data_IF_533914210620
#
_entry.id   IF_533914210620
#
_cell.length_a   1.000
_cell.length_b   1.000
_cell.length_c   1.000
_cell.angle_alpha   90.00
_cell.angle_beta   90.00
_cell.angle_gamma   90.00
#
_symmetry.space_group_name_H-M   'P 1'
#
loop_
_entity.id
_entity.type
_entity.pdbx_description
1 polymer ?
#
# COMPACT_ATOMS: atom_id res chain seq x y z
N UNK A 1 32.79 54.85 63.88
CA UNK A 1 33.77 54.70 63.23
C UNK A 1 33.67 54.42 61.83
N UNK A 2 33.18 55.61 60.94
CA UNK A 2 34.95 55.74 60.06
C UNK A 2 34.70 55.08 58.35
N UNK A 3 34.57 55.64 58.16
CA UNK A 3 35.61 55.61 56.53
C UNK A 3 35.37 54.52 55.37
N UNK A 4 35.21 54.47 54.02
CA UNK A 4 34.74 55.25 53.62
C UNK A 4 35.15 54.85 51.54
N UNK A 5 34.38 54.49 50.96
CA UNK A 5 34.59 54.88 49.26
C UNK A 5 35.65 53.82 49.13
N UNK A 6 35.05 53.60 48.07
CA UNK A 6 35.30 53.42 46.68
C UNK A 6 35.07 52.40 45.58
N UNK A 7 34.29 53.32 44.58
CA UNK A 7 33.67 52.43 43.29
C UNK A 7 34.73 51.56 42.58
N UNK A 8 34.91 50.44 41.84
CA UNK A 8 34.75 49.97 40.40
C UNK A 8 33.72 49.50 39.76
N UNK A 9 32.92 50.26 38.89
CA UNK A 9 32.06 49.83 37.87
C UNK A 9 32.70 48.66 36.41
N UNK A 10 32.29 47.60 36.30
CA UNK A 10 32.64 46.79 35.41
C UNK A 10 31.22 46.29 34.90
N UNK A 11 30.56 46.83 34.01
CA UNK A 11 29.63 46.37 32.93
C UNK A 11 30.26 45.64 32.19
N UNK A 12 29.80 44.22 32.39
CA UNK A 12 29.84 43.27 31.22
C UNK A 12 28.21 42.99 30.80
N UNK A 13 27.88 43.72 29.74
CA UNK A 13 26.86 43.01 29.18
C UNK A 13 27.07 41.98 28.37
N UNK A 14 27.21 40.81 28.88
CA UNK A 14 27.35 39.40 28.04
C UNK A 14 25.98 39.65 27.10
N UNK A 15 26.36 40.07 25.68
CA UNK A 15 25.03 39.96 25.28
C UNK A 15 25.50 38.75 24.89
N UNK A 16 24.29 37.77 25.17
CA UNK A 16 23.87 35.95 24.60
C UNK A 16 23.38 36.55 23.13
N UNK A 17 23.94 36.74 22.22
CA UNK A 17 23.51 36.77 21.01
C UNK A 17 22.58 35.74 20.77
N UNK A 18 21.86 35.12 20.75
CA UNK A 18 21.06 34.20 20.78
C UNK A 18 21.05 34.04 18.81
N UNK A 19 22.16 33.71 17.93
CA UNK A 19 21.69 32.87 17.00
C UNK A 19 20.71 31.95 16.91
N UNK A 20 19.25 32.32 16.87
CA UNK A 20 18.57 31.59 16.16
C UNK A 20 19.33 31.60 14.70
N UNK A 21 20.11 30.13 15.02
CA UNK A 21 20.16 29.32 13.40
C UNK A 21 18.27 29.21 13.49
N UNK A 22 18.05 29.35 12.63
CA UNK A 22 16.59 29.31 11.30
C UNK A 22 17.81 27.77 11.36
N UNK A 23 17.07 26.75 12.05
CA UNK A 23 17.02 25.26 11.35
C UNK A 23 16.25 25.80 9.92
N UNK A 24 16.79 25.57 8.66
CA UNK A 24 15.74 25.19 7.48
C UNK A 24 15.29 23.56 7.93
N UNK A 25 13.99 23.88 8.76
CA UNK A 25 13.16 22.42 8.58
C UNK A 25 12.37 22.94 7.17
N UNK A 26 13.51 22.41 6.54
CA UNK A 26 12.77 21.95 4.86
C UNK A 26 11.89 20.85 5.81
N UNK A 27 10.66 21.35 5.65
CA UNK A 27 9.12 20.26 5.99
C UNK A 27 9.54 19.30 5.10
N UNK A 28 9.42 18.17 5.51
CA UNK A 28 8.96 16.82 4.27
C UNK A 28 7.89 16.97 3.70
N UNK A 29 6.56 18.03 3.51
CA UNK A 29 5.46 18.12 2.95
C UNK A 29 6.24 18.71 1.68
N UNK A 30 7.62 19.53 1.29
CA UNK A 30 8.26 19.49 -0.01
C UNK A 30 8.41 18.14 -0.44
N UNK A 31 8.59 17.09 -0.06
CA UNK A 31 8.83 16.33 -0.96
C UNK A 31 7.97 15.30 -1.32
N UNK A 32 6.89 14.48 -1.15
CA UNK A 32 5.74 14.15 -1.28
C UNK A 32 4.87 15.51 -2.25
N UNK A 33 4.81 16.55 -2.09
CA UNK A 33 3.99 17.45 -2.71
C UNK A 33 2.26 17.68 -2.73
N UNK A 34 2.34 17.94 -1.21
CA UNK A 34 1.25 17.58 0.03
C UNK A 34 0.41 18.99 -0.63
N UNK A 35 -0.79 18.66 -1.13
CA UNK A 35 -1.82 19.99 -1.17
C UNK A 35 -3.15 19.56 -0.16
N UNK A 36 -3.30 18.67 0.11
CA UNK A 36 -3.89 18.81 1.83
C UNK A 36 -3.70 17.26 2.73
N UNK A 37 -3.89 17.22 3.66
CA UNK A 37 -3.99 16.53 4.31
C UNK A 37 -4.63 16.81 6.01
N UNK A 38 -5.97 15.71 6.16
CA UNK A 38 -6.37 15.98 7.08
C UNK A 38 -6.95 14.36 7.32
N UNK A 39 -7.82 13.89 8.65
CA UNK A 39 -8.11 12.56 8.36
C UNK A 39 -9.29 11.87 7.32
N UNK A 40 -9.99 12.69 6.56
CA UNK A 40 -10.83 12.58 5.42
C UNK A 40 -10.37 12.89 3.81
N UNK A 41 -8.86 13.87 3.98
CA UNK A 41 -8.71 13.98 2.55
C UNK A 41 -7.11 13.72 2.88
N UNK A 42 -6.53 13.46 1.75
CA UNK A 42 -5.31 13.24 1.54
C UNK A 42 -4.84 13.71 0.21
N UNK A 43 -4.14 14.54 -0.38
CA UNK A 43 -3.64 14.58 -1.98
C UNK A 43 -3.09 15.39 -1.90
N UNK A 44 -1.68 14.90 -3.08
CA UNK A 44 -0.62 15.94 -3.24
C UNK A 44 0.18 15.89 -5.14
N UNK A 45 0.91 15.79 -5.47
CA UNK A 45 1.76 16.05 -6.62
C UNK A 45 2.91 16.04 -6.86
N UNK A 46 3.80 14.91 -6.93
CA UNK A 46 4.97 14.76 -7.03
C UNK A 46 5.35 14.49 -9.16
N UNK A 47 6.99 14.27 -9.34
CA UNK A 47 7.30 13.89 -10.42
C UNK A 47 8.58 12.88 -9.78
N UNK A 48 8.29 11.81 -10.43
CA UNK A 48 9.26 10.60 -9.99
C UNK A 48 9.73 10.07 -11.58
N UNK A 49 11.04 10.10 -11.77
CA UNK A 49 11.89 9.98 -13.03
C UNK A 49 11.04 10.28 -14.33
N UNK A 50 11.10 11.38 -14.10
CA UNK A 50 9.73 12.21 -14.90
C UNK A 50 8.63 11.62 -15.42
N UNK A 51 7.98 10.72 -14.46
CA UNK A 51 6.31 10.72 -14.44
C UNK A 51 5.76 11.45 -13.53
N UNK A 52 4.53 12.15 -13.99
CA UNK A 52 4.20 13.11 -13.07
C UNK A 52 2.91 11.89 -12.35
N UNK A 53 3.08 12.29 -10.99
CA UNK A 53 1.83 11.54 -10.05
C UNK A 53 1.02 12.96 -9.34
N UNK A 54 -0.09 12.66 -9.59
CA UNK A 54 -0.76 13.34 -8.53
C UNK A 54 -2.16 12.09 -7.72
N UNK A 55 -1.94 12.27 -6.64
CA UNK A 55 -3.12 11.32 -5.67
C UNK A 55 -3.85 11.75 -5.14
N UNK A 56 -5.06 11.43 -4.54
CA UNK A 56 -5.96 11.64 -4.07
C UNK A 56 -6.53 10.39 -3.37
N UNK A 57 -7.09 10.96 -1.91
CA UNK A 57 -7.58 10.05 -1.31
C UNK A 57 -8.54 10.96 -0.32
N UNK A 58 -10.06 10.26 -0.46
CA UNK A 58 -10.47 10.91 0.21
C UNK A 58 -11.89 9.76 0.57
N UNK A 59 -12.16 10.63 2.38
CA UNK A 59 -13.50 9.56 2.89
C UNK A 59 -14.68 10.37 2.32
N UNK A 60 -15.68 9.70 1.97
CA UNK A 60 -17.33 10.29 1.21
C UNK A 60 -18.03 9.94 2.62
N UNK A 61 -17.68 8.65 3.38
CA UNK A 61 -18.38 8.19 4.73
C UNK A 61 -17.47 7.75 5.61
N UNK A 62 -18.30 7.02 6.46
CA UNK A 62 -17.52 6.48 7.14
C UNK A 62 -17.06 4.82 6.68
N UNK A 63 -15.62 4.53 6.99
CA UNK A 63 -14.93 3.58 6.20
C UNK A 63 -15.78 3.36 4.39
N UNK A 64 -15.62 4.46 3.76
CA UNK A 64 -15.95 4.56 2.46
C UNK A 64 -14.84 5.74 1.99
N UNK A 65 -14.24 5.29 0.89
CA UNK A 65 -13.37 6.14 0.17
C UNK A 65 -12.93 5.96 -1.29
N UNK A 66 -13.10 7.20 -1.64
CA UNK A 66 -12.85 7.61 -3.00
C UNK A 66 -11.18 7.98 -3.40
N UNK A 67 -10.52 6.64 -4.58
CA UNK A 67 -9.13 7.30 -4.71
C UNK A 67 -8.94 7.47 -5.94
N UNK A 68 -8.09 8.42 -6.33
CA UNK A 68 -7.87 8.78 -8.18
C UNK A 68 -6.41 9.06 -8.12
N UNK A 69 -5.85 8.33 -8.68
CA UNK A 69 -4.43 8.25 -9.44
C UNK A 69 -4.31 8.74 -10.57
N UNK A 70 -3.29 9.80 -10.93
CA UNK A 70 -2.78 10.65 -11.97
C UNK A 70 -2.21 10.46 -12.45
N UNK A 71 -1.33 9.63 -13.78
CA UNK A 71 -0.51 9.19 -13.61
C UNK A 71 0.31 9.88 -14.99
N UNK A 72 1.02 10.72 -15.25
CA UNK A 72 0.96 11.44 -16.64
C UNK A 72 -0.27 11.77 -16.64
N UNK A 73 -1.16 11.28 -18.44
CA UNK A 73 -2.13 11.86 -18.49
C UNK A 73 -3.35 10.59 -18.36
N UNK A 74 -2.84 9.51 -17.76
CA UNK A 74 -3.55 8.15 -17.23
C UNK A 74 -4.49 8.73 -16.03
N UNK A 75 -5.56 8.26 -15.85
CA UNK A 75 -6.18 8.50 -14.55
C UNK A 75 -6.80 6.84 -14.36
N UNK A 76 -6.58 6.37 -13.21
CA UNK A 76 -7.20 4.92 -12.86
C UNK A 76 -7.76 5.91 -11.21
N UNK A 77 -9.10 5.04 -11.00
CA UNK A 77 -9.98 5.90 -9.77
C UNK A 77 -10.49 4.26 -8.99
N UNK A 78 -10.78 4.40 -8.03
CA UNK A 78 -11.24 3.42 -7.31
C UNK A 78 -12.26 3.50 -6.04
N UNK A 79 -13.38 3.30 -6.04
CA UNK A 79 -13.96 3.26 -4.63
C UNK A 79 -14.05 2.08 -3.82
N UNK A 80 -13.77 2.40 -2.47
CA UNK A 80 -13.39 1.29 -1.39
C UNK A 80 -14.63 1.82 -0.29
N UNK A 81 -15.19 0.52 0.08
CA UNK A 81 -16.04 0.05 0.89
C UNK A 81 -15.72 -1.10 1.98
N UNK A 82 -15.15 -0.72 2.76
CA UNK A 82 -14.42 -1.22 4.11
C UNK A 82 -15.31 -1.94 4.96
N UNK A 83 -16.78 -1.87 4.54
CA UNK A 83 -17.71 -2.11 5.95
C UNK A 83 -18.13 -3.78 5.40
N UNK A 84 -18.32 -3.45 3.72
CA UNK A 84 -18.85 -4.44 2.98
C UNK A 84 -17.32 -5.47 1.91
N UNK A 85 -16.50 -5.00 2.48
CA UNK A 85 -14.94 -5.30 1.56
C UNK A 85 -15.23 -5.96 0.16
N UNK A 86 -15.84 -4.46 -0.53
CA UNK A 86 -15.70 -4.21 -1.81
C UNK A 86 -14.96 -3.33 -2.61
N UNK A 87 -14.85 -3.10 -3.42
CA UNK A 87 -14.20 -2.54 -4.22
C UNK A 87 -14.33 -2.35 -5.76
N UNK A 88 -14.77 -1.20 -6.31
CA UNK A 88 -15.24 -0.77 -7.78
C UNK A 88 -13.80 -0.06 -8.02
N UNK A 89 -12.70 -0.50 -9.38
CA UNK A 89 -12.01 0.22 -10.03
C UNK A 89 -12.20 0.34 -11.06
N UNK A 90 -11.95 1.69 -11.75
CA UNK A 90 -12.07 2.10 -13.42
C UNK A 90 -10.41 2.39 -13.49
N UNK A 91 -9.73 1.88 -14.14
CA UNK A 91 -8.50 2.64 -14.97
C UNK A 91 -8.79 2.72 -16.25
N UNK A 92 -9.98 2.99 -16.72
CA UNK A 92 -10.47 3.54 -18.69
C UNK A 92 -9.79 3.05 -19.65
N UNK A 93 -9.39 1.70 -18.99
CA UNK A 93 -8.48 0.77 -20.01
C UNK A 93 -6.92 1.03 -20.32
N UNK A 94 -6.74 1.62 -19.62
CA UNK A 94 -5.08 1.93 -19.15
C UNK A 94 -4.14 1.03 -18.98
N UNK A 95 -3.44 1.08 -20.27
CA UNK A 95 -2.21 0.44 -19.42
C UNK A 95 -0.71 0.45 -18.91
N UNK A 96 -0.35 0.75 -18.08
CA UNK A 96 0.46 1.23 -17.60
C UNK A 96 2.02 0.85 -17.86
N UNK A 97 2.69 1.64 -18.49
CA UNK A 97 4.13 0.59 -18.42
C UNK A 97 5.31 0.63 -17.22
N UNK A 98 6.25 0.01 -17.52
CA UNK A 98 6.73 -0.66 -16.11
C UNK A 98 7.29 0.77 -15.41
N UNK A 99 8.04 1.83 -16.25
CA UNK A 99 8.25 2.54 -15.82
C UNK A 99 7.30 3.44 -14.98
N UNK A 100 6.08 3.44 -15.02
CA UNK A 100 5.14 4.34 -14.58
C UNK A 100 4.98 3.23 -13.23
N UNK A 101 4.70 2.08 -13.23
CA UNK A 101 4.67 0.93 -12.46
C UNK A 101 5.48 1.42 -10.96
N UNK A 102 6.61 1.39 -11.31
CA UNK A 102 7.81 1.92 -10.44
C UNK A 102 7.64 2.91 -10.10
N UNK A 103 7.21 4.00 -10.55
CA UNK A 103 6.89 5.35 -10.40
C UNK A 103 5.72 5.55 -9.33
N UNK A 104 5.04 4.44 -9.21
CA UNK A 104 4.24 4.47 -8.49
C UNK A 104 4.48 3.60 -7.34
N UNK A 105 5.02 2.92 -7.07
CA UNK A 105 5.14 2.23 -6.00
C UNK A 105 6.60 3.36 -5.17
N UNK A 106 7.43 3.95 -6.08
CA UNK A 106 8.52 4.85 -5.41
C UNK A 106 7.93 6.06 -5.22
N UNK A 107 6.66 6.70 -5.57
CA UNK A 107 5.57 7.46 -4.78
C UNK A 107 4.96 6.88 -3.65
N UNK A 108 5.10 5.65 -3.50
CA UNK A 108 3.92 4.93 -2.12
C UNK A 108 4.92 4.95 -0.87
N UNK A 109 6.37 4.61 -1.40
CA UNK A 109 7.58 4.73 -0.72
C UNK A 109 7.62 6.18 -0.11
N UNK A 110 7.86 6.90 -0.74
CA UNK A 110 8.30 7.90 -0.25
C UNK A 110 6.87 8.67 0.87
N UNK A 111 5.55 8.88 0.31
CA UNK A 111 4.43 8.83 1.27
C UNK A 111 4.19 8.04 2.62
N UNK A 112 5.34 6.75 2.49
CA UNK A 112 4.91 6.03 3.87
C UNK A 112 6.64 6.58 4.66
N UNK A 113 7.32 6.85 4.09
CA UNK A 113 8.43 7.71 4.82
C UNK A 113 8.11 8.66 5.64
N UNK A 114 7.25 9.43 5.06
CA UNK A 114 6.88 10.54 5.49
C UNK A 114 5.67 10.79 6.34
N UNK A 115 5.15 9.62 6.31
CA UNK A 115 4.12 9.57 7.49
C UNK A 115 4.67 9.03 8.48
N UNK A 116 5.54 7.80 8.47
CA UNK A 116 6.34 7.21 9.55
C UNK A 116 7.42 8.25 10.61
N UNK A 117 7.72 9.24 9.80
CA UNK A 117 8.49 10.12 10.19
C UNK A 117 8.12 11.28 11.13
N UNK A 118 6.73 12.03 10.25
CA UNK A 118 6.34 13.60 10.50
C UNK A 118 4.99 12.82 11.44
N UNK A 119 4.18 11.69 10.91
CA UNK A 119 3.22 11.30 11.77
C UNK A 119 3.45 10.19 12.90
N UNK A 120 5.12 9.99 13.71
CA UNK A 120 5.61 9.16 14.27
C UNK A 120 4.08 6.98 13.87
N UNK A 121 4.35 7.19 12.58
CA UNK A 121 3.79 5.85 12.20
C UNK A 121 1.99 5.82 12.53
N UNK A 122 1.04 7.20 13.30
CA UNK A 122 0.14 7.62 12.61
C UNK A 122 -0.96 7.52 11.49
N UNK A 123 -1.12 6.50 11.10
CA UNK A 123 -1.67 6.36 9.56
C UNK A 123 -2.89 6.77 9.61
N UNK A 124 -3.85 7.43 9.13
CA UNK A 124 -5.36 7.13 8.75
C UNK A 124 -5.61 6.05 7.50
N UNK A 125 -7.03 5.99 7.96
CA UNK A 125 -7.40 5.10 6.83
C UNK A 125 -7.85 5.65 5.60
N UNK A 126 -7.66 7.36 5.52
CA UNK A 126 -7.21 7.49 4.25
C UNK A 126 -5.90 7.52 3.55
N UNK A 127 -5.10 7.68 4.16
CA UNK A 127 -3.65 7.52 3.73
C UNK A 127 -3.08 6.06 3.89
N UNK A 128 -3.65 5.18 4.74
CA UNK A 128 -3.85 3.05 4.20
C UNK A 128 -4.59 3.41 3.61
N UNK A 129 -5.33 3.72 2.71
CA UNK A 129 -6.54 3.17 1.93
C UNK A 129 -5.30 3.43 0.58
N UNK A 130 -5.21 4.86 0.40
CA UNK A 130 -4.36 5.21 -0.97
C UNK A 130 -3.16 4.15 -1.01
N UNK A 131 -1.97 4.37 -0.12
CA UNK A 131 -1.19 3.35 -0.08
C UNK A 131 -0.65 2.02 -0.71
N UNK A 132 -2.31 1.27 -0.10
CA UNK A 132 -2.18 0.13 -0.35
C UNK A 132 -3.15 -0.13 -1.73
N UNK A 133 -3.86 0.43 -2.52
CA UNK A 133 -4.26 0.84 -3.75
C UNK A 133 -2.98 0.99 -4.89
N UNK A 134 -1.95 2.05 -4.31
CA UNK A 134 -0.90 2.64 -5.06
C UNK A 134 -0.27 1.06 -4.92
N UNK A 135 0.20 0.49 -3.92
CA UNK A 135 0.81 -1.52 -3.92
C UNK A 135 -0.04 -2.09 -4.67
N UNK A 136 -0.97 -1.78 -4.79
CA UNK A 136 -1.51 -2.80 -5.69
C UNK A 136 -1.96 -2.62 -7.17
N UNK A 137 -2.23 -1.37 -7.52
CA UNK A 137 -1.44 -1.09 -8.69
C UNK A 137 -0.52 -0.76 -9.01
N UNK A 138 0.64 -0.76 -8.80
CA UNK A 138 2.08 -0.85 -9.17
C UNK A 138 2.69 -2.42 -9.42
N UNK A 139 1.79 -2.86 -8.71
CA UNK A 139 1.91 -4.57 -8.56
C UNK A 139 1.82 -5.11 -9.61
N UNK A 140 0.39 -4.76 -10.58
CA UNK A 140 -0.26 -5.91 -11.21
C UNK A 140 0.86 -5.90 -12.17
N UNK A 141 0.54 -7.21 -13.10
CA UNK A 141 1.96 -7.65 -14.08
C UNK A 141 1.64 -6.63 -15.24
N UNK A 142 3.19 -6.66 -15.77
CA UNK A 142 3.39 -6.14 -16.97
C UNK A 142 1.86 -6.11 -17.99
N UNK A 143 2.08 -4.99 -18.78
CA UNK A 143 0.87 -4.93 -19.63
C UNK A 143 -0.63 -5.48 -19.06
N UNK A 144 -0.68 -5.30 -17.79
CA UNK A 144 -2.01 -5.27 -17.53
C UNK A 144 -3.06 -4.71 -17.73
N UNK A 145 -4.24 -4.22 -18.25
CA UNK A 145 -5.05 -3.24 -18.91
C UNK A 145 -6.23 -3.39 -17.76
N UNK A 146 -6.37 -1.91 -17.11
CA UNK A 146 -7.24 -1.51 -15.82
C UNK A 146 -8.25 -1.24 -16.30
N UNK A 147 -9.19 -2.24 -16.56
CA UNK A 147 -10.40 -1.62 -17.07
C UNK A 147 -11.28 -1.50 -16.06
N UNK A 148 -12.99 -1.49 -16.03
CA UNK A 148 -13.33 -1.09 -15.20
C UNK A 148 -14.00 -2.84 -14.74
N UNK A 149 -13.82 -2.74 -13.22
CA UNK A 149 -14.08 -4.48 -12.39
C UNK A 149 -14.67 -3.56 -10.99
N UNK A 150 -15.41 -4.70 -10.58
CA UNK A 150 -15.90 -4.79 -9.07
C UNK A 150 -15.38 -6.20 -8.72
N UNK A 151 -14.97 -5.85 -7.37
CA UNK A 151 -14.60 -7.09 -6.53
C UNK A 151 -15.20 -7.04 -5.16
N UNK A 152 -15.71 -7.99 -4.47
CA UNK A 152 -16.33 -8.04 -3.19
C UNK A 152 -15.96 -9.40 -2.86
N UNK A 153 -15.64 -9.32 -1.18
CA UNK A 153 -15.69 -10.59 -0.82
C UNK A 153 -17.06 -11.71 -0.68
N UNK A 154 -16.59 -12.52 -0.86
CA UNK A 154 -17.83 -13.91 -0.65
C UNK A 154 -18.50 -13.26 0.77
N UNK A 155 -19.17 -12.81 1.11
CA UNK A 155 -19.91 -12.48 2.10
C UNK A 155 -20.71 -14.24 2.49
N UNK A 156 -20.06 -14.96 3.51
CA UNK A 156 -20.71 -16.13 4.22
C UNK A 156 -21.75 -15.94 4.94
N UNK A 157 -22.83 -16.02 4.71
CA UNK A 157 -24.07 -15.79 5.43
C UNK A 157 -23.80 -16.97 6.77
N UNK A 158 -23.75 -18.11 6.21
CA UNK A 158 -23.80 -18.89 7.75
C UNK A 158 -22.28 -18.93 8.29
N UNK A 159 -21.85 -18.94 9.06
CA UNK A 159 -21.05 -18.23 10.69
C UNK A 159 -19.89 -19.37 10.64
N UNK A 160 -19.57 -20.01 9.51
CA UNK A 160 -18.08 -21.01 9.47
C UNK A 160 -17.73 -20.50 8.20
N UNK A 161 -16.69 -19.78 7.96
CA UNK A 161 -15.88 -19.28 6.95
C UNK A 161 -15.38 -20.47 5.99
N UNK A 162 -15.47 -21.30 4.98
CA UNK A 162 -14.93 -21.93 4.32
C UNK A 162 -13.69 -21.73 4.31
N UNK A 163 -12.70 -22.73 4.45
CA UNK A 163 -10.98 -22.35 4.39
C UNK A 163 -10.72 -21.65 3.11
N UNK A 164 -11.79 -21.11 2.04
CA UNK A 164 -11.10 -20.80 0.54
C UNK A 164 -12.04 -19.63 0.11
N UNK A 165 -12.96 -19.05 1.22
CA UNK A 165 -14.20 -17.72 1.14
C UNK A 165 -14.14 -16.68 1.65
N UNK A 166 -13.62 -15.53 0.98
CA UNK A 166 -13.36 -14.89 1.65
C UNK A 166 -12.28 -14.53 2.59
N UNK A 167 -11.93 -13.60 3.14
CA UNK A 167 -10.36 -13.31 3.88
C UNK A 167 -10.19 -14.19 5.00
N UNK A 168 -8.72 -14.78 4.26
CA UNK A 168 -8.94 -16.11 5.14
C UNK A 168 -6.98 -15.77 5.55
N UNK A 169 -6.76 -15.58 7.06
CA UNK A 169 -5.46 -15.30 7.55
C UNK A 169 -5.18 -16.93 7.53
N UNK A 170 -3.48 -16.88 6.96
CA UNK A 170 -2.59 -17.73 7.32
C UNK A 170 -1.15 -17.24 7.80
N UNK A 171 -0.70 -17.99 8.14
CA UNK A 171 0.68 -17.79 8.68
C UNK A 171 2.30 -18.15 8.38
N UNK A 172 3.24 -17.18 8.54
CA UNK A 172 4.46 -17.20 8.00
C UNK A 172 4.81 -18.76 8.40
N UNK A 173 5.94 -19.08 7.98
CA UNK A 173 6.57 -20.62 7.98
C UNK A 173 5.76 -22.18 9.16
N UNK A 174 4.02 -21.42 8.52
CA UNK A 174 3.47 -23.08 8.75
C UNK A 174 3.31 -23.31 7.07
N UNK A 175 2.95 -24.88 6.88
CA UNK A 175 2.28 -25.43 5.51
C UNK A 175 1.09 -24.95 5.40
N UNK A 176 0.23 -24.63 4.00
CA UNK A 176 -0.64 -24.22 4.05
C UNK A 176 -1.09 -25.12 2.66
N UNK A 177 -2.46 -26.04 2.38
CA UNK A 177 -2.77 -26.58 0.97
C UNK A 177 -3.04 -25.04 0.19
N UNK A 178 -2.32 -24.93 -0.67
CA UNK A 178 -3.02 -24.15 -2.25
C UNK A 178 -3.75 -24.91 -2.79
N UNK A 179 -4.68 -24.18 -3.17
CA UNK A 179 -5.67 -25.06 -3.88
C UNK A 179 -5.99 -23.82 -5.13
N UNK A 180 -6.18 -24.48 -6.11
CA UNK A 180 -6.35 -23.56 -7.51
C UNK A 180 -6.67 -24.28 -8.70
N UNK A 181 -7.39 -23.63 -9.67
CA UNK A 181 -7.45 -24.43 -10.99
C UNK A 181 -6.69 -24.02 -11.87
N UNK A 182 -6.53 -24.28 -13.27
CA UNK A 182 -5.64 -23.98 -14.80
C UNK A 182 -6.71 -25.04 -15.63
N UNK A 183 -6.01 -24.74 -16.77
CA UNK A 183 -6.44 -25.14 -17.75
C UNK A 183 -6.45 -27.32 -18.16
N UNK A 184 -5.99 -27.41 -16.88
CA UNK A 184 -5.40 -29.31 -17.10
C UNK A 184 -6.82 -29.65 -15.46
N UNK A 185 -7.20 -28.63 -15.01
CA UNK A 185 -8.07 -29.27 -14.18
C UNK A 185 -7.77 -28.58 -12.31
N UNK A 186 -8.24 -28.90 -11.53
CA UNK A 186 -7.88 -28.70 -10.03
C UNK A 186 -6.60 -28.99 -9.57
N UNK A 187 -5.73 -28.28 -8.61
CA UNK A 187 -4.93 -28.82 -8.30
C UNK A 187 -4.55 -28.42 -6.90
N UNK A 188 -3.87 -28.93 -5.88
CA UNK A 188 -3.67 -29.16 -4.37
C UNK A 188 -2.26 -29.02 -4.36
N UNK A 189 -1.56 -28.48 -4.09
CA UNK A 189 0.11 -28.26 -3.51
C UNK A 189 0.33 -28.20 -1.73
N UNK A 190 0.50 -28.38 -1.19
CA UNK A 190 1.05 -27.77 0.16
C UNK A 190 2.18 -27.31 0.05
N UNK A 191 2.17 -25.92 0.61
CA UNK A 191 3.39 -24.50 0.26
C UNK A 191 3.32 -24.07 1.35
N UNK A 192 4.96 -24.20 1.83
CA UNK A 192 5.43 -23.19 2.67
C UNK A 192 5.12 -21.93 3.33
N UNK A 193 4.29 -21.24 3.54
CA UNK A 193 3.58 -19.83 3.71
C UNK A 193 5.45 -19.00 3.81
N UNK A 194 5.55 -18.18 3.22
CA UNK A 194 6.70 -16.81 3.21
C UNK A 194 7.80 -17.82 2.53
N UNK A 195 7.73 -18.78 1.48
CA UNK A 195 9.11 -19.12 0.64
C UNK A 195 8.99 -18.33 -0.24
N UNK A 196 10.56 -18.78 -0.88
CA UNK A 196 10.67 -18.79 -2.63
C UNK A 196 10.60 -19.59 -3.04
N UNK A 197 9.95 -19.70 -4.28
CA UNK A 197 9.79 -21.00 -5.03
C UNK A 197 11.19 -20.54 -5.88
N UNK A 198 11.25 -19.25 -6.78
CA UNK A 198 12.37 -19.32 -7.71
C UNK A 198 12.97 -17.93 -7.44
N UNK A 199 14.20 -17.82 -7.98
CA UNK A 199 14.50 -16.31 -8.07
C UNK A 199 13.83 -15.27 -8.41
N UNK A 200 13.71 -14.03 -8.26
CA UNK A 200 13.04 -13.01 -8.12
C UNK A 200 11.19 -12.88 -8.07
N UNK A 201 10.97 -14.13 -7.52
CA UNK A 201 9.42 -14.17 -7.05
C UNK A 201 8.88 -13.63 -5.54
N UNK A 202 7.62 -13.29 -5.86
CA UNK A 202 7.45 -13.00 -4.18
C UNK A 202 7.49 -14.20 -3.31
N UNK A 203 6.91 -13.83 -1.83
CA UNK A 203 6.98 -14.93 -1.40
C UNK A 203 5.59 -15.35 -1.07
N UNK A 204 5.27 -16.78 -0.87
CA UNK A 204 4.23 -17.52 -1.45
C UNK A 204 3.32 -17.33 0.11
N UNK A 205 2.10 -16.50 -0.59
CA UNK A 205 0.91 -16.17 0.47
C UNK A 205 1.02 -14.79 1.24
N UNK A 206 1.51 -14.01 0.36
CA UNK A 206 1.58 -12.38 0.97
C UNK A 206 0.97 -12.01 0.00
N UNK A 207 -0.02 -11.03 0.24
CA UNK A 207 -0.65 -10.12 -0.41
C UNK A 207 0.61 -8.75 -0.54
N UNK A 208 1.01 -8.65 -1.66
CA UNK A 208 1.72 -7.69 -1.98
C UNK A 208 3.04 -8.00 -1.77
N UNK A 209 4.39 -7.22 -1.23
CA UNK A 209 5.56 -7.11 -1.37
C UNK A 209 6.07 -8.64 -0.86
N UNK A 210 7.71 -8.50 -1.67
CA UNK A 210 7.90 -9.41 -0.99
C UNK A 210 8.27 -9.76 0.52
N UNK A 211 9.10 -11.11 0.91
CA UNK A 211 9.04 -11.32 2.17
C UNK A 211 9.60 -10.47 3.42
N UNK A 212 10.16 -9.08 2.70
CA UNK A 212 10.61 -8.46 3.89
C UNK A 212 9.45 -7.40 4.33
N UNK A 213 9.58 -6.45 5.08
CA UNK A 213 8.78 -5.11 5.78
C UNK A 213 8.70 -4.28 4.60
N UNK A 214 7.70 -4.50 4.18
CA UNK A 214 7.94 -2.82 3.03
C UNK A 214 6.76 -1.73 3.76
N UNK A 215 6.85 -0.48 3.25
CA UNK A 215 6.88 0.57 3.84
C UNK A 215 4.84 0.44 4.54
N UNK A 216 3.96 -0.45 3.49
CA UNK A 216 2.88 -0.87 4.05
C UNK A 216 2.68 -1.74 4.67
N UNK A 217 1.75 -2.01 6.04
CA UNK A 217 1.31 -3.49 6.60
C UNK A 217 0.70 -4.47 5.08
N UNK A 218 1.28 -5.58 5.35
CA UNK A 218 0.35 -6.55 4.48
C UNK A 218 0.35 -7.99 5.05
N UNK A 219 -0.68 -8.58 4.23
CA UNK A 219 -1.24 -9.48 5.27
C UNK A 219 -0.58 -11.13 4.26
N UNK A 220 -0.79 -12.11 5.33
CA UNK A 220 -0.40 -13.34 4.58
C UNK A 220 -2.00 -14.17 4.54
N UNK A 221 -2.66 -14.40 3.39
CA UNK A 221 -3.89 -14.85 3.23
C UNK A 221 -3.93 -16.16 2.43
N UNK A 222 -4.99 -16.69 2.37
CA UNK A 222 -5.25 -17.87 1.31
C UNK A 222 -4.93 -17.94 0.44
N UNK A 223 -6.04 -17.21 -0.51
CA UNK A 223 -6.42 -16.38 -1.45
C UNK A 223 -4.72 -16.12 -1.97
N UNK A 224 -4.60 -15.46 -1.92
CA UNK A 224 -2.56 -14.72 -2.45
C UNK A 224 -1.87 -16.04 -2.12
N UNK A 225 -2.10 -17.18 -1.58
CA UNK A 225 -1.27 -18.43 -1.44
C UNK A 225 -1.45 -19.35 -2.53
N UNK A 226 -3.45 -19.29 -3.27
CA UNK A 226 -4.35 -20.05 -4.05
C UNK A 226 -3.12 -19.31 -5.94
N UNK A 227 -3.06 -18.19 -5.34
CA UNK A 227 -2.83 -17.09 -6.75
C UNK A 227 -1.07 -17.45 -6.76
N UNK A 228 -0.30 -17.21 -5.89
CA UNK A 228 1.03 -17.20 -5.84
C UNK A 228 1.36 -18.71 -6.13
N UNK A 229 0.96 -19.34 -6.00
CA UNK A 229 1.11 -21.09 -6.19
C UNK A 229 0.49 -21.63 -7.72
N UNK A 230 -0.72 -20.67 -8.29
CA UNK A 230 -0.95 -21.13 -9.60
C UNK A 230 -0.16 -19.94 -10.77
N UNK A 231 0.32 -18.90 -10.02
CA UNK A 231 1.39 -18.08 -10.99
C UNK A 231 2.62 -18.84 -10.86
N UNK A 232 3.03 -19.53 -9.90
CA UNK A 232 4.36 -20.12 -9.84
C UNK A 232 4.60 -21.71 -10.97
N UNK A 233 3.33 -22.25 -10.81
CA UNK A 233 3.19 -23.69 -11.71
C UNK A 233 3.19 -23.09 -12.87
N UNK A 234 2.25 -21.92 -13.11
CA UNK A 234 2.04 -21.95 -14.83
C UNK A 234 2.62 -21.13 -15.52
N UNK A 235 3.87 -20.44 -14.19
CA UNK A 235 4.34 -19.22 -14.83
C UNK A 235 3.33 -18.32 -15.49
N UNK A 236 2.51 -17.50 -14.66
CA UNK A 236 1.34 -16.42 -14.86
C UNK A 236 1.76 -15.01 -15.17
N UNK A 237 1.67 -14.34 -15.96
CA UNK A 237 2.00 -13.07 -16.08
C UNK A 237 0.94 -11.95 -16.88
N UNK A 238 -0.54 -12.41 -17.04
CA UNK A 238 -1.76 -12.13 -17.27
C UNK A 238 -2.91 -11.16 -16.24
N UNK A 239 -2.48 -11.39 -15.28
CA UNK A 239 -3.21 -10.81 -13.79
C UNK A 239 -4.57 -11.65 -14.39
N UNK A 240 -5.77 -10.22 -14.06
CA UNK A 240 -7.06 -11.27 -14.28
C UNK A 240 -7.55 -11.51 -16.40
N UNK A 241 -6.48 -11.64 -16.67
CA UNK A 241 -6.95 -11.96 -18.16
C UNK A 241 -5.44 -13.06 -18.74
N UNK A 242 -5.03 -13.55 -17.95
CA UNK A 242 -4.48 -14.91 -17.17
C UNK A 242 -5.34 -16.29 -17.69
N UNK A 243 -5.17 -16.94 -18.72
CA UNK A 243 -5.90 -18.27 -18.90
C UNK A 243 -6.11 -19.42 -17.65
N UNK A 244 -4.94 -19.22 -16.96
CA UNK A 244 -4.54 -20.51 -16.03
C UNK A 244 -4.79 -19.73 -14.16
N UNK A 245 -4.46 -18.10 -14.14
CA UNK A 245 -4.67 -18.06 -12.97
C UNK A 245 -5.48 -16.97 -12.48
N UNK A 246 -6.29 -16.18 -13.90
CA UNK A 246 -7.01 -15.18 -13.82
C UNK A 246 -7.90 -14.78 -12.79
N UNK A 247 -8.50 -16.00 -12.29
CA UNK A 247 -9.49 -16.17 -11.76
C UNK A 247 -8.72 -15.77 -9.59
N UNK A 248 -8.06 -17.02 -9.50
CA UNK A 248 -6.95 -16.68 -8.74
C UNK A 248 -6.78 -15.13 -8.41
N UNK A 249 -6.14 -14.43 -9.21
CA UNK A 249 -5.62 -12.99 -9.57
C UNK A 249 -7.17 -12.25 -9.10
N UNK A 250 -8.22 -12.86 -9.72
CA UNK A 250 -9.16 -11.54 -9.14
C UNK A 250 -9.62 -11.88 -7.97
N UNK A 251 -9.82 -13.67 -7.20
CA UNK A 251 -9.99 -13.93 -5.51
C UNK A 251 -8.99 -12.81 -4.79
N UNK A 252 -7.76 -13.15 -5.13
CA UNK A 252 -6.56 -12.36 -4.12
C UNK A 252 -6.56 -10.99 -3.98
N UNK A 253 -7.48 -10.23 -4.95
CA UNK A 253 -7.67 -8.88 -4.81
C UNK A 253 -8.27 -8.17 -3.36
N UNK A 254 -9.31 -8.71 -3.37
CA UNK A 254 -9.61 -8.50 -1.87
C UNK A 254 -8.97 -8.79 -0.39
N UNK A 255 -8.23 -9.35 -0.31
CA UNK A 255 -7.55 -10.36 0.37
C UNK A 255 -6.21 -9.22 0.64
N UNK A 256 -6.00 -8.45 -0.89
CA UNK A 256 -4.80 -7.36 -0.63
C UNK A 256 -5.16 -6.25 -0.61
N UNK A 257 -6.64 -5.68 -0.25
CA UNK A 257 -6.84 -4.68 0.30
C UNK A 257 -7.16 -4.48 1.78
N UNK A 258 -7.90 -5.75 1.54
CA UNK A 258 -8.67 -5.73 3.36
C UNK A 258 -8.20 -6.67 4.38
N UNK A 259 -7.06 -7.51 4.08
CA UNK A 259 -6.64 -8.92 4.61
C UNK A 259 -5.90 -7.96 6.21
N UNK A 260 -5.19 -6.89 5.88
CA UNK A 260 -4.53 -6.12 7.28
C UNK A 260 -5.48 -5.52 7.76
N UNK A 261 -6.75 -5.07 7.60
CA UNK A 261 -7.80 -3.87 8.52
C UNK A 261 -8.91 -5.62 9.08
N UNK A 262 -8.76 -6.76 8.62
CA UNK A 262 -9.46 -7.81 9.04
C UNK A 262 -8.50 -8.37 10.17
N UNK A 263 -7.56 -8.50 10.54
CA UNK A 263 -6.31 -8.78 11.34
C UNK A 263 -5.32 -9.72 10.83
N UNK A 264 -4.70 -9.62 9.37
CA UNK A 264 -4.00 -10.69 8.83
C UNK A 264 -3.09 -10.27 9.35
N UNK A 265 -2.16 -10.69 9.31
CA UNK A 265 -0.17 -9.94 9.87
C UNK A 265 0.43 -10.44 9.14
N UNK A 266 1.09 -9.49 7.91
CA UNK A 266 2.11 -9.68 7.26
C UNK A 266 3.72 -9.88 7.62
#
# INVERSE_FOLDING_TARGET
MKFNVKFIAILLSIVVCAKCTKENTDTQEGNIGLETQNENNFSGKLSIDNTNISYTSKAYEELKFKISLSIDNMLIEALIDYEKEEMIINGYDNNLSEKQKEAILNTGKIISDYLLTEKEGDISMTEYTLLSMMEYWGKSPINYIYSKRKIASPQTTTGIKSRNEGITCIRKNTYVTAEYDDSRGNHRDNVKVGSKPRNNYGCMGRCGSDCGRWWIPSAWTKDCMDHDQCSNVNNASGGSSDRNCGDEFDEAADDYVFGVIRGCRG
#
